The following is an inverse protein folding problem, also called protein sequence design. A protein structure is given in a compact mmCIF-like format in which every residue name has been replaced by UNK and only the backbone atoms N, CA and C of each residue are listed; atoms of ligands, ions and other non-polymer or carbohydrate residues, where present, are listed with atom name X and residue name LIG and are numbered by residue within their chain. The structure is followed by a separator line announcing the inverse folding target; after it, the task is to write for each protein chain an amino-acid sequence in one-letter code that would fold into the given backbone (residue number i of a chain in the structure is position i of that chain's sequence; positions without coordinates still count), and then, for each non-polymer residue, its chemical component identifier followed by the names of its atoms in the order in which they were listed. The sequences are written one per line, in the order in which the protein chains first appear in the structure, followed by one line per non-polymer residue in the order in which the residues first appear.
data_IF_930941416815
#
_entry.id   IF_930941416815
#
_cell.length_a   1.000
_cell.length_b   1.000
_cell.length_c   1.000
_cell.angle_alpha   90.00
_cell.angle_beta   90.00
_cell.angle_gamma   90.00
#
_symmetry.space_group_name_H-M   'P 1'
#
loop_
_entity.id
_entity.type
_entity.pdbx_description
1 polymer ?
#
# COMPACT_ATOMS: atom_id res chain seq x y z
N UNK A 1 -5.41 -5.12 4.39
CA UNK A 1 -6.16 -5.24 2.78
C UNK A 1 -7.47 -4.49 3.46
N UNK A 2 -8.68 -4.17 2.03
CA UNK A 2 -10.08 -3.77 2.88
C UNK A 2 -10.97 -4.55 2.86
N UNK A 3 -11.43 -4.55 3.52
CA UNK A 3 -12.93 -5.92 3.69
C UNK A 3 -14.37 -5.33 2.90
N UNK A 4 -14.86 -6.73 2.86
CA UNK A 4 -16.43 -6.22 2.37
C UNK A 4 -17.24 -5.14 3.00
N UNK A 5 -17.05 -5.45 4.79
CA UNK A 5 -17.80 -4.41 5.26
C UNK A 5 -17.01 -3.09 5.51
N UNK A 6 -15.73 -3.10 5.43
CA UNK A 6 -15.80 -1.74 5.34
C UNK A 6 -15.94 -0.88 3.91
N UNK A 7 -15.98 -1.64 2.87
CA UNK A 7 -16.38 -1.39 1.86
C UNK A 7 -18.21 -0.85 2.21
N UNK A 8 -18.56 -1.69 2.45
CA UNK A 8 -20.37 -1.45 2.92
C UNK A 8 -20.82 -0.28 3.75
N UNK A 9 -19.69 0.45 4.92
CA UNK A 9 -20.15 1.57 5.39
C UNK A 9 -19.47 2.94 4.67
N UNK A 10 -18.12 2.62 3.73
CA UNK A 10 -18.07 3.68 2.45
C UNK A 10 -18.98 3.93 1.45
N UNK A 11 -19.77 2.79 0.94
CA UNK A 11 -21.20 3.34 0.28
C UNK A 11 -22.06 3.68 1.13
N UNK A 12 -22.20 3.00 2.25
CA UNK A 12 -23.42 3.93 3.52
C UNK A 12 -22.89 5.34 3.42
N UNK A 13 -21.89 5.74 3.45
CA UNK A 13 -21.28 6.93 3.99
C UNK A 13 -21.81 8.09 2.79
N UNK A 14 -21.00 7.19 1.42
CA UNK A 14 -21.16 8.45 -0.05
C UNK A 14 -22.86 8.19 0.06
N UNK A 15 -23.37 7.41 -0.19
CA UNK A 15 -25.38 7.58 0.09
C UNK A 15 -26.26 8.36 1.21
N UNK A 16 -25.57 8.72 2.24
CA UNK A 16 -25.87 9.50 2.93
C UNK A 16 -25.60 10.73 2.52
N UNK A 17 -24.57 11.04 1.67
CA UNK A 17 -24.83 12.73 1.46
C UNK A 17 -25.87 12.90 -0.18
N UNK A 18 -26.25 11.54 -0.14
CA UNK A 18 -27.37 11.61 -1.47
C UNK A 18 -28.71 11.42 -0.94
N UNK A 19 -29.20 11.95 0.41
CA UNK A 19 -30.45 11.72 1.47
C UNK A 19 -30.41 10.17 1.87
N UNK A 20 -29.88 9.11 2.06
CA UNK A 20 -29.59 8.06 2.91
C UNK A 20 -30.16 6.89 1.68
N UNK A 21 -29.57 7.13 0.43
CA UNK A 21 -30.17 6.52 -0.56
C UNK A 21 -29.83 4.55 -0.42
N UNK A 22 -30.87 4.33 -0.40
CA UNK A 22 -30.40 2.53 -0.10
C UNK A 22 -29.34 1.80 -1.04
N UNK A 23 -28.86 0.95 -1.15
CA UNK A 23 -28.20 0.20 -1.42
C UNK A 23 -28.07 -1.45 -1.88
N UNK A 24 -28.01 -2.24 -2.40
CA UNK A 24 -28.40 -3.75 -2.11
C UNK A 24 -27.32 -4.57 -2.52
N UNK A 25 -27.30 -5.77 -2.75
CA UNK A 25 -25.81 -6.60 -2.00
C UNK A 25 -25.12 -6.98 -4.11
N UNK A 26 -25.65 -6.08 -4.92
CA UNK A 26 -25.03 -6.52 -5.98
C UNK A 26 -24.10 -5.06 -6.01
N UNK A 27 -24.94 -3.99 -5.91
CA UNK A 27 -24.77 -2.66 -5.67
C UNK A 27 -22.85 -2.91 -4.80
N UNK A 28 -23.05 -3.51 -4.04
CA UNK A 28 -22.16 -3.41 -2.71
C UNK A 28 -20.99 -4.27 -3.70
N UNK A 29 -21.10 -5.36 -4.21
CA UNK A 29 -20.32 -6.29 -4.66
C UNK A 29 -19.45 -5.63 -5.72
N UNK A 30 -20.23 -5.36 -6.59
CA UNK A 30 -19.77 -3.54 -7.87
C UNK A 30 -18.75 -3.02 -6.98
N UNK A 31 -19.26 -2.30 -5.93
CA UNK A 31 -18.66 -1.27 -5.77
C UNK A 31 -17.09 -2.01 -4.81
N UNK A 32 -17.34 -2.81 -3.94
CA UNK A 32 -15.97 -3.79 -3.55
C UNK A 32 -15.27 -4.44 -4.65
N UNK A 33 -15.97 -5.10 -5.87
CA UNK A 33 -14.41 -5.54 -6.67
C UNK A 33 -14.01 -4.18 -7.24
N UNK A 34 -14.68 -3.20 -7.58
CA UNK A 34 -13.80 -1.79 -8.18
C UNK A 34 -12.99 -1.04 -7.30
N UNK A 35 -12.51 -0.99 -5.85
CA UNK A 35 -11.87 -0.36 -4.76
C UNK A 35 -10.47 -0.93 -4.84
N UNK A 36 -9.36 -0.66 -5.01
CA UNK A 36 -8.29 -0.51 -4.49
C UNK A 36 -7.96 -1.61 -3.74
N UNK A 37 -7.36 -3.10 -3.12
CA UNK A 37 -7.45 -3.66 -1.82
C UNK A 37 -6.14 -3.26 -2.04
N UNK A 38 -5.08 -2.52 -2.01
CA UNK A 38 -3.51 -2.17 -1.20
C UNK A 38 -3.79 -0.16 -0.62
N UNK A 39 -5.14 0.26 -1.07
CA UNK A 39 -5.39 1.24 0.09
C UNK A 39 -5.87 0.69 1.07
N UNK A 40 -5.56 1.50 1.83
CA UNK A 40 -5.82 1.81 3.22
C UNK A 40 -7.41 2.78 3.67
N UNK A 41 -8.45 1.86 4.98
CA UNK A 41 -9.53 2.39 4.90
C UNK A 41 -9.70 4.19 5.17
N UNK A 42 -8.27 4.20 5.97
CA UNK A 42 -8.37 5.73 6.39
C UNK A 42 -7.93 7.37 5.41
N UNK A 43 -7.40 6.13 4.59
CA UNK A 43 -7.35 7.06 3.11
C UNK A 43 -8.76 6.87 2.20
N UNK A 44 -9.51 6.06 2.34
CA UNK A 44 -10.65 5.74 1.62
C UNK A 44 -11.66 6.65 2.59
N UNK A 45 -11.71 7.01 3.55
CA UNK A 45 -12.57 7.88 4.46
C UNK A 45 -12.29 8.88 4.14
N UNK A 46 -10.34 9.73 3.99
CA UNK A 46 -10.21 10.62 3.80
C UNK A 46 -10.71 11.31 2.72
N UNK A 47 -10.69 10.45 1.73
CA UNK A 47 -11.20 10.65 0.16
C UNK A 47 -12.22 10.86 -0.22
N UNK A 48 -13.40 10.29 0.72
CA UNK A 48 -14.58 10.56 0.71
C UNK A 48 -14.94 11.86 0.92
N UNK A 49 -14.75 12.15 2.21
CA UNK A 49 -14.35 13.80 3.01
C UNK A 49 -14.19 14.12 1.93
N UNK A 50 -13.04 14.25 1.13
CA UNK A 50 -12.01 15.28 0.54
C UNK A 50 -12.78 15.64 -0.93
N UNK A 51 -13.17 14.56 -1.00
CA UNK A 51 -14.58 14.89 -2.54
C UNK A 51 -15.64 15.62 -2.32
N UNK A 52 -16.41 15.05 -0.99
CA UNK A 52 -18.00 15.37 -1.20
C UNK A 52 -17.19 16.84 -0.36
N UNK A 53 -16.32 17.40 0.13
CA UNK A 53 -15.96 19.07 0.39
C UNK A 53 -15.85 19.97 -0.67
N UNK A 54 -15.93 19.04 -1.63
CA UNK A 54 -15.55 19.92 -2.99
C UNK A 54 -16.99 19.86 -4.02
N UNK A 55 -17.43 18.41 -4.32
CA UNK A 55 -18.19 18.28 -5.07
C UNK A 55 -19.88 17.77 -4.42
N UNK A 56 -20.00 18.17 -3.97
CA UNK A 56 -21.23 17.94 -2.87
C UNK A 56 -22.53 17.32 -3.68
N UNK A 57 -22.50 17.51 -5.12
CA UNK A 57 -23.75 17.35 -6.22
C UNK A 57 -23.15 15.87 -6.99
N UNK A 58 -22.59 15.49 -7.29
CA UNK A 58 -21.71 13.93 -7.72
C UNK A 58 -21.82 13.00 -6.72
N UNK A 59 -22.10 11.76 -7.14
CA UNK A 59 -21.83 11.00 -6.75
C UNK A 59 -20.88 10.55 -6.84
N UNK A 60 -19.65 10.01 -5.61
CA UNK A 60 -18.86 9.31 -5.66
C UNK A 60 -18.97 7.67 -5.96
N UNK A 61 -17.95 7.56 -7.16
CA UNK A 61 -17.33 6.55 -7.52
C UNK A 61 -16.32 5.49 -6.67
N UNK A 62 -16.42 4.19 -7.03
CA UNK A 62 -15.04 3.13 -6.68
C UNK A 62 -13.81 4.00 -7.32
N UNK A 63 -13.85 4.45 -8.41
CA UNK A 63 -12.80 4.82 -8.97
C UNK A 63 -11.93 6.48 -8.38
N UNK A 64 -13.19 6.79 -8.40
CA UNK A 64 -12.51 8.30 -7.79
C UNK A 64 -11.72 8.09 -6.46
N UNK A 65 -12.39 7.39 -5.15
CA UNK A 65 -11.94 6.46 -3.83
C UNK A 65 -10.47 6.50 -4.70
N UNK A 66 -10.02 5.66 -5.49
CA UNK A 66 -8.56 4.70 -5.78
C UNK A 66 -7.96 6.26 -6.39
N UNK A 67 -7.93 6.85 -7.44
CA UNK A 67 -7.57 8.39 -7.47
C UNK A 67 -7.01 9.06 -6.32
N UNK A 68 -7.82 9.51 -5.75
CA UNK A 68 -7.89 10.61 -4.34
C UNK A 68 -6.82 9.48 -3.26
N UNK A 69 -7.04 8.37 -2.95
CA UNK A 69 -6.29 7.85 -2.39
C UNK A 69 -4.55 7.74 -2.94
N UNK A 70 -4.78 7.64 -3.94
CA UNK A 70 -3.21 8.14 -4.65
C UNK A 70 -2.76 9.03 -4.49
N UNK A 71 -3.84 10.41 -4.33
CA UNK A 71 -3.10 11.59 -4.43
C UNK A 71 -2.91 11.88 -2.72
N UNK A 72 -3.63 11.41 -1.69
CA UNK A 72 -3.45 11.15 -0.47
C UNK A 72 -1.93 10.82 0.12
N UNK A 73 -1.57 9.66 -0.91
CA UNK A 73 -0.43 8.67 -0.26
C UNK A 73 0.85 9.50 -1.22
N UNK A 74 0.65 9.91 -2.39
CA UNK A 74 1.48 11.01 -2.75
C UNK A 74 2.33 12.34 -1.93
N UNK A 75 1.19 12.60 -1.15
CA UNK A 75 0.88 13.97 -0.77
C UNK A 75 1.72 14.24 0.67
N UNK A 76 2.17 12.29 0.88
CA UNK A 76 2.64 12.18 2.36
C UNK A 76 4.41 11.81 1.88
N UNK A 77 4.71 12.04 1.00
CA UNK A 77 5.99 11.53 0.33
C UNK A 77 6.74 12.96 0.80
N UNK A 78 8.17 12.62 1.40
CA UNK A 78 8.65 13.91 1.78
C UNK A 78 9.44 14.24 0.33
N UNK A 79 9.55 15.53 -0.24
CA UNK A 79 10.60 15.58 -0.95
C UNK A 79 12.14 15.77 -1.57
N UNK A 80 12.93 15.31 -2.12
CA UNK A 80 14.25 14.88 -1.91
C UNK A 80 15.45 15.01 -0.94
N UNK A 81 14.75 16.54 -1.28
CA UNK A 81 15.63 17.51 -0.08
C UNK A 81 15.47 17.14 1.07
N UNK A 82 14.34 17.45 1.75
CA UNK A 82 13.86 17.08 2.85
C UNK A 82 14.72 15.27 3.56
N UNK A 83 14.48 14.60 2.67
CA UNK A 83 15.25 13.34 2.70
C UNK A 83 16.76 13.24 2.57
N UNK A 84 17.38 14.26 1.74
CA UNK A 84 18.83 14.36 1.95
C UNK A 84 19.43 14.75 3.21
N UNK A 85 18.06 15.54 3.66
CA UNK A 85 18.80 16.63 4.90
C UNK A 85 18.67 15.55 6.29
N UNK A 86 17.90 15.07 6.06
CA UNK A 86 17.19 13.68 7.20
C UNK A 86 18.82 12.45 6.87
N UNK A 87 18.98 12.19 5.99
CA UNK A 87 20.08 11.11 5.86
C UNK A 87 21.25 11.95 6.57
N UNK A 88 21.86 12.99 5.67
CA UNK A 88 23.04 13.31 6.16
C UNK A 88 22.91 14.32 7.83
N UNK A 89 21.66 14.46 8.43
CA UNK A 89 21.39 14.32 9.89
C UNK A 89 22.17 13.50 10.91
N UNK A 90 21.41 12.52 10.36
CA UNK A 90 21.90 10.89 10.98
C UNK A 90 22.74 9.62 10.50
N UNK A 91 23.90 10.93 9.84
CA UNK A 91 24.76 10.03 9.16
C UNK A 91 24.42 9.04 8.57
N UNK A 92 23.82 8.86 7.65
CA UNK A 92 23.52 7.96 6.71
C UNK A 92 24.50 7.76 5.54
N UNK A 93 24.81 6.86 5.36
CA UNK A 93 26.23 6.55 4.26
C UNK A 93 26.00 6.56 2.59
N UNK A 94 26.61 6.78 1.55
CA UNK A 94 26.66 6.62 0.50
C UNK A 94 25.68 5.70 0.04
N UNK A 95 26.66 4.79 0.56
CA UNK A 95 25.87 3.02 0.30
C UNK A 95 24.73 2.72 1.09
N UNK A 96 24.06 3.51 2.16
CA UNK A 96 22.99 2.96 2.27
C UNK A 96 21.62 3.85 2.15
N UNK A 97 21.85 4.91 1.20
CA UNK A 97 20.83 6.14 1.32
C UNK A 97 20.05 5.73 0.28
N UNK A 98 20.35 4.75 -0.37
CA UNK A 98 18.78 4.35 -1.43
C UNK A 98 17.99 3.29 -0.82
N UNK A 99 18.49 2.51 0.48
CA UNK A 99 17.69 1.71 1.20
C UNK A 99 17.02 2.68 2.63
N UNK A 100 17.66 3.72 2.90
CA UNK A 100 17.30 4.85 3.75
C UNK A 100 15.77 5.67 3.37
N UNK A 101 16.54 5.92 1.95
CA UNK A 101 15.54 6.64 1.02
C UNK A 101 14.02 5.67 0.94
N UNK A 102 14.14 5.09 0.29
CA UNK A 102 13.04 3.60 0.20
C UNK A 102 11.98 3.44 0.84
N UNK A 103 12.39 3.21 2.43
CA UNK A 103 12.12 2.63 3.48
C UNK A 103 10.94 4.24 4.45
N UNK A 104 11.95 5.03 3.87
CA UNK A 104 11.13 6.77 4.31
C UNK A 104 10.12 6.87 3.62
N UNK A 105 10.26 6.93 2.26
CA UNK A 105 9.31 6.82 1.13
C UNK A 105 8.10 5.50 1.62
N UNK A 106 8.41 4.89 1.71
CA UNK A 106 7.42 3.27 2.13
C UNK A 106 6.41 3.55 3.09
N UNK A 107 7.04 4.02 4.00
CA UNK A 107 6.57 3.90 5.75
C UNK A 107 5.53 5.76 5.68
N UNK A 108 6.46 6.42 5.12
CA UNK A 108 5.01 7.53 4.64
C UNK A 108 4.11 7.31 3.80
N UNK A 109 4.24 6.85 2.72
CA UNK A 109 3.37 6.93 1.46
C UNK A 109 1.95 5.50 1.86
N UNK A 110 3.09 4.08 2.26
CA UNK A 110 1.74 2.74 2.45
C UNK A 110 1.51 2.98 4.01
N UNK A 111 2.52 3.13 4.97
CA UNK A 111 1.72 3.18 6.52
C UNK A 111 1.66 4.35 6.99
N UNK A 112 1.40 5.03 5.79
CA UNK A 112 0.56 6.46 6.69
C UNK A 112 1.47 6.71 7.62
N UNK A 113 2.63 6.58 8.21
CA UNK A 113 3.67 7.23 9.38
C UNK A 113 3.71 8.59 8.96
N UNK A 114 4.04 9.17 10.19
CA UNK A 114 4.80 10.55 10.49
C UNK A 114 6.11 10.51 10.20
N UNK A 115 6.60 11.39 9.32
CA UNK A 115 8.07 11.69 8.85
C UNK A 115 9.27 11.45 9.65
N UNK A 116 8.87 11.62 11.45
CA UNK A 116 9.51 11.14 12.00
C UNK A 116 10.07 9.83 12.17
N UNK A 117 8.57 8.84 12.74
CA UNK A 117 8.32 7.43 13.09
C UNK A 117 9.24 6.46 11.23
N UNK A 118 8.79 7.36 10.40
CA UNK A 118 9.53 6.39 8.92
C UNK A 118 11.03 6.74 9.29
N UNK A 119 11.85 7.78 9.12
CA UNK A 119 12.84 8.04 9.53
C UNK A 119 13.49 6.88 10.97
N UNK A 120 12.80 7.13 12.06
CA UNK A 120 13.31 6.23 13.15
C UNK A 120 13.36 4.58 12.60
N UNK A 121 12.72 3.91 12.24
CA UNK A 121 12.06 3.05 11.65
C UNK A 121 13.23 2.52 10.56
N UNK A 122 13.12 3.21 9.81
CA UNK A 122 14.62 3.26 8.60
C UNK A 122 15.79 2.86 9.08
N UNK A 123 16.21 3.88 10.08
CA UNK A 123 17.30 3.84 10.67
C UNK A 123 17.52 2.41 11.86
N UNK A 124 16.73 2.30 12.52
CA UNK A 124 16.94 0.55 13.21
C UNK A 124 16.51 -0.46 12.42
N UNK A 125 16.80 -0.57 11.21
CA UNK A 125 16.63 -1.76 10.10
C UNK A 125 17.95 -1.62 9.27
N UNK A 126 18.85 -0.19 9.03
CA UNK A 126 20.29 -0.29 8.29
C UNK A 126 20.94 -0.98 9.49
N UNK A 127 20.95 -0.68 10.83
CA UNK A 127 21.44 -1.18 12.05
C UNK A 127 21.64 -2.84 12.02
N UNK A 128 20.34 -3.07 11.35
CA UNK A 128 19.88 -4.94 11.58
C UNK A 128 21.26 -5.62 10.22
N UNK A 129 22.02 -6.99 10.62
CA UNK A 129 22.98 -7.45 9.49
C UNK A 129 21.69 -8.25 8.50
N UNK A 130 21.93 -7.62 7.55
CA UNK A 130 21.27 -8.33 6.59
C UNK A 130 21.59 -10.25 6.84
N UNK A 131 20.41 -10.62 7.71
CA UNK A 131 20.65 -12.19 7.26
C UNK A 131 20.37 -12.68 5.83
N UNK A 132 21.21 -13.03 5.23
CA UNK A 132 21.60 -13.69 4.05
C UNK A 132 20.27 -14.80 3.46
N UNK A 133 19.46 -14.60 3.36
CA UNK A 133 18.71 -15.68 2.35
C UNK A 133 19.43 -16.76 2.12
N UNK A 134 18.70 -17.67 3.02
CA UNK A 134 18.94 -19.32 2.48
C UNK A 134 18.96 -19.39 1.38
N UNK A 135 19.64 -20.06 0.55
CA UNK A 135 19.65 -20.10 -1.07
C UNK A 135 17.99 -21.09 -1.27
N UNK A 136 17.66 -20.75 -2.24
CA UNK A 136 16.25 -21.71 -2.45
C UNK A 136 16.71 -22.80 -3.14
N UNK A 137 16.55 -23.65 -2.53
CA UNK A 137 16.88 -25.45 -2.54
C UNK A 137 16.29 -25.48 -3.70
N UNK A 138 16.26 -25.28 -5.18
CA UNK A 138 15.39 -26.34 -5.93
C UNK A 138 15.14 -27.45 -5.66
N UNK A 139 13.74 -27.62 -5.60
CA UNK A 139 13.40 -29.04 -5.51
C UNK A 139 13.64 -29.42 -6.57
N UNK A 140 14.44 -31.12 -6.25
CA UNK A 140 13.85 -31.74 -8.05
C UNK A 140 12.72 -32.41 -8.19
N UNK A 141 12.44 -32.03 -9.40
CA UNK A 141 10.83 -32.00 -9.96
C UNK A 141 11.36 -33.87 -10.62
N UNK A 142 9.79 -33.95 -10.96
CA UNK A 142 9.96 -35.66 -11.08
C UNK A 142 9.97 -35.70 -12.04
N UNK A 143 10.92 -35.24 -12.87
CA UNK A 143 11.52 -35.36 -14.30
C UNK A 143 13.08 -36.06 -14.65
N UNK A 144 13.22 -35.56 -13.60
CA UNK A 144 14.82 -36.38 -12.69
C UNK A 144 14.98 -37.62 -12.59
N UNK A 145 13.90 -38.32 -11.70
CA UNK A 145 14.31 -39.87 -11.89
C UNK A 145 13.45 -40.38 -13.09
N UNK A 146 13.52 -40.39 -14.32
CA UNK A 146 13.26 -40.99 -15.45
C UNK A 146 14.53 -41.41 -16.18
N UNK A 147 15.55 -40.82 -15.81
CA UNK A 147 16.99 -40.91 -16.26
C UNK A 147 18.00 -42.21 -15.48
N UNK A 148 17.19 -42.85 -15.06
CA UNK A 148 17.72 -44.37 -14.32
C UNK A 148 16.97 -45.38 -14.93
N UNK A 149 15.75 -45.17 -15.63
CA UNK A 149 15.27 -46.35 -16.21
C UNK A 149 15.40 -47.44 -17.68
N UNK A 150 16.85 -46.50 -18.34
CA UNK A 150 16.60 -46.87 -19.37
C UNK A 150 18.35 -47.66 -19.80
N UNK A 151 18.94 -48.11 -18.35
CA UNK A 151 19.88 -48.62 -18.68
C UNK A 151 19.80 -50.54 -18.37
N UNK A 152 19.31 -50.67 -19.71
CA UNK A 152 19.60 -52.41 -19.77
C UNK A 152 20.84 -52.80 -19.61
N UNK A 153 20.78 -54.24 -19.09
CA UNK A 153 21.92 -54.79 -19.00
C UNK A 153 22.95 -55.32 -19.80
#
# INVERSE_FOLDING_TARGET
MITKGEAAMLLTTINAHHGNAQWDDLQLDEFYRELDKRNNIQDMRTAVVRFYATKSDKWMRAADINILCKKIRASRIPDENTIQQLAAKHHVTADDYWEFKRRVVFGTAREAQELGEAVSKALEQADRPQIASKPIARQPTVDDDLGDLFKTP
#
